data_IF_354630268251
#
_entry.id   IF_354630268251
#
_cell.length_a   1.000
_cell.length_b   1.000
_cell.length_c   1.000
_cell.angle_alpha   90.00
_cell.angle_beta   90.00
_cell.angle_gamma   90.00
#
_symmetry.space_group_name_H-M   'P 1'
#
loop_
_entity.id
_entity.type
_entity.pdbx_description
1 polymer ?
#
# COMPACT_ATOMS: atom_id res chain seq x y z
N UNK A 1 -39.99 22.58 -10.01
CA UNK A 1 -38.70 24.12 -8.88
C UNK A 1 -38.11 23.21 -8.06
N UNK A 2 -37.02 22.72 -7.90
CA UNK A 2 -36.31 22.77 -7.25
C UNK A 2 -35.98 23.51 -5.39
N UNK A 3 -36.83 23.06 -4.69
CA UNK A 3 -36.18 24.03 -3.60
C UNK A 3 -34.78 23.82 -3.01
N UNK A 4 -34.16 24.63 -3.57
CA UNK A 4 -32.84 24.85 -2.55
C UNK A 4 -32.48 25.63 -1.61
N UNK A 5 -33.92 26.56 -0.80
CA UNK A 5 -34.48 27.15 0.36
C UNK A 5 -34.96 26.31 1.48
N UNK A 6 -34.00 25.08 1.53
CA UNK A 6 -34.60 24.56 2.99
C UNK A 6 -33.70 23.88 4.12
N UNK A 7 -33.35 24.74 4.92
CA UNK A 7 -32.40 24.37 5.92
C UNK A 7 -32.38 23.04 6.46
N UNK A 8 -30.61 22.52 6.28
CA UNK A 8 -31.01 20.80 5.96
C UNK A 8 -31.39 20.88 7.35
N UNK A 9 -32.12 19.59 8.13
CA UNK A 9 -32.35 18.91 9.46
C UNK A 9 -31.34 18.55 10.05
N UNK A 10 -31.00 19.61 11.31
CA UNK A 10 -30.31 19.48 11.98
C UNK A 10 -30.76 18.32 12.86
N UNK A 11 -29.88 17.12 13.13
CA UNK A 11 -30.05 15.78 14.10
C UNK A 11 -29.78 16.18 15.19
N UNK A 12 -30.36 16.18 16.44
CA UNK A 12 -29.96 16.47 18.01
C UNK A 12 -29.25 15.59 18.74
N UNK A 13 -29.73 14.20 18.01
CA UNK A 13 -29.35 12.75 18.03
C UNK A 13 -27.45 12.94 18.38
N UNK A 14 -26.68 11.79 19.52
CA UNK A 14 -25.40 11.75 19.34
C UNK A 14 -24.80 11.48 17.72
N UNK A 15 -25.36 10.68 17.39
CA UNK A 15 -24.68 10.47 16.07
C UNK A 15 -24.77 11.88 15.06
N UNK A 16 -25.78 12.96 15.36
CA UNK A 16 -25.82 13.98 14.35
C UNK A 16 -24.54 15.23 14.73
N UNK A 17 -24.64 14.81 16.56
CA UNK A 17 -23.16 15.68 16.57
C UNK A 17 -21.92 15.15 16.22
N UNK A 18 -22.06 14.17 16.57
CA UNK A 18 -20.53 13.38 15.77
C UNK A 18 -20.61 13.41 14.77
N UNK A 19 -21.32 13.27 13.69
CA UNK A 19 -21.56 13.12 11.93
C UNK A 19 -21.11 15.25 11.67
N UNK A 20 -21.87 16.32 12.56
CA UNK A 20 -21.30 17.92 12.32
C UNK A 20 -20.00 17.94 12.87
N UNK A 21 -19.30 17.57 13.92
CA UNK A 21 -17.67 17.25 14.21
C UNK A 21 -16.90 16.84 13.59
N UNK A 22 -17.48 15.69 13.14
CA UNK A 22 -16.27 14.98 12.25
C UNK A 22 -15.99 15.61 10.91
N UNK A 23 -17.78 16.35 10.48
CA UNK A 23 -17.72 16.92 8.92
C UNK A 23 -16.71 18.14 9.12
N UNK A 24 -17.14 19.09 10.41
CA UNK A 24 -16.63 20.12 10.17
C UNK A 24 -14.80 20.08 10.62
N UNK A 25 -14.32 19.15 11.35
CA UNK A 25 -12.89 19.03 11.10
C UNK A 25 -12.71 18.50 10.02
N UNK A 26 -13.04 17.51 8.77
CA UNK A 26 -12.61 17.45 6.88
C UNK A 26 -12.24 18.60 6.57
N UNK A 27 -13.57 19.67 6.92
CA UNK A 27 -13.61 20.63 6.01
C UNK A 27 -12.28 22.06 6.47
N UNK A 28 -12.18 22.25 7.84
CA UNK A 28 -11.39 23.02 8.63
C UNK A 28 -9.74 22.57 8.67
N UNK A 29 -9.21 21.01 8.18
CA UNK A 29 -8.03 20.75 8.63
C UNK A 29 -8.32 19.74 7.13
N UNK A 30 -7.39 20.68 6.12
CA UNK A 30 -6.80 19.11 4.91
C UNK A 30 -5.84 17.73 6.29
N UNK A 31 -6.54 16.42 5.93
CA UNK A 31 -5.52 15.40 6.42
C UNK A 31 -4.33 16.00 6.45
N UNK A 32 -3.38 16.07 7.52
CA UNK A 32 -2.03 16.41 7.87
C UNK A 32 -1.28 15.80 6.26
N UNK A 33 -0.99 17.09 5.54
CA UNK A 33 0.36 16.59 4.14
C UNK A 33 1.15 15.79 5.16
N UNK A 34 1.16 14.50 4.33
CA UNK A 34 2.17 13.55 4.68
C UNK A 34 3.47 14.38 4.56
N UNK A 35 3.80 15.49 4.97
CA UNK A 35 5.05 15.96 4.82
C UNK A 35 5.93 15.14 6.08
N UNK A 36 7.01 14.73 5.83
CA UNK A 36 7.52 13.60 6.21
C UNK A 36 6.47 11.84 6.29
N UNK A 37 7.12 11.59 5.07
CA UNK A 37 6.56 10.29 5.29
C UNK A 37 8.03 9.63 5.69
N UNK A 38 7.98 9.07 7.34
CA UNK A 38 9.40 9.16 8.00
C UNK A 38 9.46 8.04 7.01
N UNK A 39 10.74 7.36 6.31
CA UNK A 39 11.11 5.86 5.96
C UNK A 39 10.67 5.21 6.81
N UNK A 40 9.95 4.11 6.33
CA UNK A 40 9.55 2.84 6.91
C UNK A 40 11.04 2.05 7.69
N UNK A 41 11.04 2.01 8.89
CA UNK A 41 12.03 0.79 9.24
C UNK A 41 12.27 -0.33 8.36
N UNK A 42 13.76 -0.71 8.12
CA UNK A 42 14.25 -2.04 7.91
C UNK A 42 13.71 -3.08 8.80
N UNK A 43 13.49 -4.19 8.52
CA UNK A 43 13.25 -5.68 9.53
C UNK A 43 14.24 -6.41 9.23
N UNK A 44 15.01 -6.52 9.82
CA UNK A 44 15.93 -7.76 9.67
C UNK A 44 15.63 -9.21 9.36
N UNK A 45 14.53 -9.13 10.50
CA UNK A 45 14.05 -10.41 10.29
C UNK A 45 13.25 -10.96 8.94
N UNK A 46 13.09 -10.45 8.42
CA UNK A 46 12.74 -10.97 6.83
C UNK A 46 13.66 -11.02 5.78
N UNK A 47 15.21 -10.89 6.32
CA UNK A 47 16.21 -11.21 5.67
C UNK A 47 16.14 -12.94 5.39
N UNK A 48 16.47 -13.44 4.25
CA UNK A 48 16.87 -14.87 4.39
C UNK A 48 18.26 -15.37 3.64
N UNK A 49 19.54 -16.04 4.37
CA UNK A 49 20.37 -16.35 3.55
C UNK A 49 20.40 -16.51 2.08
N UNK A 50 21.50 -15.95 0.79
CA UNK A 50 21.32 -16.09 -0.25
C UNK A 50 20.52 -15.55 -1.21
N UNK A 51 19.77 -14.28 -0.71
CA UNK A 51 18.84 -13.20 -1.24
C UNK A 51 19.17 -12.41 -2.35
N UNK A 52 20.28 -12.47 -2.14
CA UNK A 52 21.37 -11.38 -2.70
C UNK A 52 21.58 -11.72 -4.09
N UNK A 53 21.48 -12.98 -4.26
CA UNK A 53 22.11 -13.55 -5.81
C UNK A 53 20.48 -12.80 -6.51
N UNK A 54 19.58 -13.05 -5.83
CA UNK A 54 18.15 -12.79 -6.87
C UNK A 54 17.77 -10.91 -6.56
N UNK A 55 18.62 -10.02 -6.08
CA UNK A 55 18.46 -8.65 -5.86
C UNK A 55 18.45 -7.88 -7.31
N UNK A 56 19.14 -8.41 -8.47
CA UNK A 56 19.02 -7.57 -9.76
C UNK A 56 17.88 -8.20 -10.92
N UNK A 57 17.17 -8.98 -10.20
CA UNK A 57 15.86 -9.60 -11.03
C UNK A 57 14.48 -9.25 -9.98
N UNK A 58 14.63 -8.94 -8.56
CA UNK A 58 13.47 -7.77 -7.95
C UNK A 58 13.83 -6.99 -8.17
N UNK A 59 14.75 -6.26 -8.55
CA UNK A 59 14.99 -4.84 -8.78
C UNK A 59 14.19 -4.63 -10.24
N UNK A 60 14.63 -5.45 -10.94
CA UNK A 60 13.67 -4.87 -12.48
C UNK A 60 12.25 -5.46 -11.90
N UNK A 61 11.45 -6.87 -11.76
CA UNK A 61 10.41 -6.57 -11.08
C UNK A 61 9.60 -5.59 -10.75
N UNK A 62 10.46 -5.02 -9.43
CA UNK A 62 9.94 -3.80 -9.09
C UNK A 62 9.96 -2.81 -10.00
N UNK A 63 10.97 -2.50 -10.77
CA UNK A 63 10.82 -1.32 -11.50
C UNK A 63 9.53 -1.18 -12.70
N UNK A 64 9.39 -2.67 -13.49
CA UNK A 64 8.25 -2.99 -13.79
C UNK A 64 6.60 -2.80 -13.13
N UNK A 65 6.47 -2.94 -11.92
CA UNK A 65 5.62 -2.99 -11.18
C UNK A 65 5.36 -1.16 -10.74
N UNK A 66 6.12 -0.36 -10.75
CA UNK A 66 6.30 1.24 -10.50
C UNK A 66 5.88 1.40 -11.77
N UNK A 67 6.37 1.10 -12.77
CA UNK A 67 5.61 1.68 -13.85
C UNK A 67 4.23 1.66 -14.44
N UNK A 68 3.90 0.51 -13.74
CA UNK A 68 2.33 -0.25 -14.36
C UNK A 68 1.70 0.68 -13.16
N UNK A 69 2.10 0.28 -11.79
CA UNK A 69 1.21 1.65 -10.78
C UNK A 69 0.89 2.86 -11.11
N UNK A 70 2.48 3.43 -11.84
CA UNK A 70 2.50 4.92 -12.16
C UNK A 70 1.36 5.27 -13.31
N UNK A 71 1.34 4.11 -14.34
CA UNK A 71 0.13 4.60 -15.88
C UNK A 71 -1.07 4.11 -14.69
N UNK A 72 -1.40 3.36 -13.69
CA UNK A 72 -2.77 3.27 -13.52
C UNK A 72 -3.27 4.74 -12.61
N UNK A 73 -2.62 5.14 -11.66
CA UNK A 73 -2.35 6.41 -10.83
C UNK A 73 -3.14 7.39 -11.72
N UNK A 74 -1.53 7.93 -13.13
CA UNK A 74 -2.62 8.21 -14.12
C UNK A 74 -3.27 8.73 -14.56
N UNK A 75 -3.70 7.50 -14.98
CA UNK A 75 -5.18 7.08 -15.28
C UNK A 75 -6.33 7.51 -14.87
N UNK A 76 -6.03 7.44 -12.98
CA UNK A 76 -7.00 7.47 -12.46
C UNK A 76 -7.25 9.58 -11.69
N UNK A 77 -6.20 9.86 -11.91
CA UNK A 77 -5.87 10.76 -11.10
C UNK A 77 -5.47 10.63 -9.97
N UNK A 78 -4.47 9.70 -9.27
CA UNK A 78 -4.23 9.40 -8.08
C UNK A 78 -2.61 10.12 -7.44
N UNK A 79 -2.70 11.07 -6.82
CA UNK A 79 -1.45 11.99 -6.41
C UNK A 79 -0.41 10.63 -5.98
N UNK A 80 -0.79 9.94 -4.87
CA UNK A 80 -0.43 9.07 -4.03
C UNK A 80 -0.38 7.57 -3.92
N UNK A 81 0.22 7.03 -3.18
CA UNK A 81 0.12 5.23 -3.39
C UNK A 81 -1.26 5.10 -2.71
N UNK A 82 -1.10 5.34 -1.73
CA UNK A 82 -2.26 5.40 -1.00
C UNK A 82 -4.12 5.58 -1.44
N UNK A 83 -3.80 6.51 -1.90
CA UNK A 83 -5.03 6.54 -2.87
C UNK A 83 -5.48 5.57 -3.96
N UNK A 84 -4.61 5.53 -4.79
CA UNK A 84 -4.72 4.18 -5.90
C UNK A 84 -4.92 2.94 -4.89
N UNK A 85 -4.28 2.56 -4.10
CA UNK A 85 -4.97 1.26 -3.62
C UNK A 85 -5.86 1.36 -2.55
N UNK A 86 -6.45 2.52 -2.17
CA UNK A 86 -7.78 2.56 -1.60
C UNK A 86 -9.19 2.49 -2.23
N UNK A 87 -8.94 3.34 -3.55
CA UNK A 87 -9.51 3.74 -4.61
C UNK A 87 -10.24 4.86 -3.85
N UNK A 88 -9.71 5.98 -2.50
CA UNK A 88 -10.05 6.83 -2.28
C UNK A 88 -9.13 8.18 -2.26
N UNK A 89 -9.61 8.73 -3.42
CA UNK A 89 -9.14 9.61 -4.04
C UNK A 89 -9.79 11.11 -3.77
N UNK A 90 -8.25 11.92 -3.20
CA UNK A 90 -8.91 13.22 -2.88
C UNK A 90 -8.96 14.20 -3.57
N UNK A 91 -8.50 14.18 -4.64
CA UNK A 91 -9.48 15.32 -5.83
C UNK A 91 -10.80 15.04 -6.12
N UNK A 92 -11.53 14.75 -5.19
CA UNK A 92 -13.07 14.77 -5.12
C UNK A 92 -13.84 15.15 -6.13
N UNK A 93 -13.47 16.29 -6.69
CA UNK A 93 -14.13 17.53 -7.81
C UNK A 93 -13.75 17.06 -9.24
N UNK A 94 -13.43 16.15 -9.29
CA UNK A 94 -13.71 14.67 -10.72
C UNK A 94 -14.79 14.25 -10.58
N UNK A 95 -14.66 13.60 -9.58
CA UNK A 95 -15.77 12.89 -9.04
C UNK A 95 -17.16 12.75 -7.93
N UNK A 96 -17.53 13.99 -8.44
CA UNK A 96 -18.54 14.57 -7.81
C UNK A 96 -18.96 14.84 -6.39
N UNK A 97 -19.50 16.44 -6.86
CA UNK A 97 -20.30 16.55 -5.86
C UNK A 97 -21.83 16.30 -5.26
N UNK A 98 -22.28 15.46 -6.42
CA UNK A 98 -23.40 15.13 -6.58
C UNK A 98 -24.45 13.63 -6.43
N UNK A 99 -23.03 12.70 -6.62
CA UNK A 99 -24.05 11.57 -7.07
C UNK A 99 -22.87 10.61 -6.21
N UNK A 100 -22.77 9.71 -5.63
CA UNK A 100 -22.20 9.08 -4.58
C UNK A 100 -22.44 7.88 -5.30
N UNK A 101 -23.09 7.18 -5.86
CA UNK A 101 -23.22 5.99 -6.64
C UNK A 101 -22.04 5.69 -7.60
N UNK A 102 -21.95 7.11 -8.31
CA UNK A 102 -21.08 7.17 -9.32
C UNK A 102 -19.59 6.93 -8.53
N UNK A 103 -19.25 7.35 -7.90
CA UNK A 103 -18.28 7.65 -6.89
C UNK A 103 -17.58 6.14 -6.52
N UNK A 104 -18.91 5.39 -6.05
CA UNK A 104 -18.35 3.63 -5.34
C UNK A 104 -18.27 3.05 -6.81
N UNK A 105 -18.99 3.18 -7.65
CA UNK A 105 -18.32 2.50 -9.00
C UNK A 105 -17.06 2.84 -9.55
N UNK A 106 -16.58 4.05 -9.59
CA UNK A 106 -15.15 4.47 -9.69
C UNK A 106 -14.12 3.61 -8.89
N UNK A 107 -14.33 3.84 -7.49
CA UNK A 107 -13.55 3.25 -6.44
C UNK A 107 -13.70 1.81 -6.66
N UNK A 108 -14.08 1.15 -7.12
CA UNK A 108 -14.09 -0.21 -7.11
C UNK A 108 -13.76 -0.57 -8.70
N UNK A 109 -13.55 -0.10 -9.97
CA UNK A 109 -12.87 0.24 -10.75
C UNK A 109 -11.66 0.08 -10.44
N UNK A 110 -10.88 1.29 -9.69
CA UNK A 110 -9.66 1.22 -8.93
C UNK A 110 -9.01 -0.08 -7.99
N UNK A 111 -10.19 -0.47 -7.26
CA UNK A 111 -9.61 -1.58 -6.75
C UNK A 111 -9.55 -2.78 -7.58
N UNK A 112 -10.52 -3.25 -8.72
CA UNK A 112 -10.09 -3.85 -9.70
C UNK A 112 -8.94 -4.26 -10.66
N UNK A 113 -8.78 -3.25 -10.68
CA UNK A 113 -7.49 -2.64 -11.51
C UNK A 113 -5.76 -2.91 -10.77
N UNK A 114 -6.41 -2.38 -9.77
CA UNK A 114 -4.92 -2.24 -8.82
C UNK A 114 -4.72 -4.47 -8.39
N UNK A 115 -5.89 -4.91 -8.10
CA UNK A 115 -6.11 -6.44 -8.14
C UNK A 115 -5.61 -7.05 -9.29
N UNK A 116 -6.16 -6.42 -10.33
CA UNK A 116 -5.54 -6.89 -11.48
C UNK A 116 -3.89 -7.13 -11.29
N UNK A 117 -3.18 -5.86 -11.08
CA UNK A 117 -1.95 -5.59 -11.11
C UNK A 117 -1.02 -6.83 -10.09
N UNK A 118 -2.01 -6.53 -8.65
CA UNK A 118 -1.39 -7.81 -7.87
C UNK A 118 -0.90 -9.31 -8.49
N UNK A 119 -2.68 -9.50 -9.17
CA UNK A 119 -2.30 -10.70 -9.59
C UNK A 119 -1.16 -11.36 -10.40
N UNK A 120 -1.29 -10.18 -11.60
CA UNK A 120 0.02 -10.21 -12.69
C UNK A 120 1.29 -10.42 -11.61
N UNK A 121 1.68 -9.55 -11.06
CA UNK A 121 2.60 -8.86 -10.24
C UNK A 121 2.92 -10.75 -9.36
N UNK A 122 1.61 -11.29 -8.51
CA UNK A 122 1.51 -12.70 -7.71
C UNK A 122 2.16 -13.92 -9.15
N UNK A 123 1.86 -13.72 -10.07
CA UNK A 123 2.11 -14.54 -11.27
C UNK A 123 3.52 -14.78 -11.80
N UNK A 124 4.12 -13.83 -11.79
CA UNK A 124 5.43 -12.86 -11.60
C UNK A 124 6.59 -14.20 -10.79
N UNK A 125 5.76 -13.96 -9.45
CA UNK A 125 6.46 -14.86 -8.31
C UNK A 125 6.08 -16.10 -8.14
N UNK A 126 4.93 -16.34 -8.19
CA UNK A 126 4.25 -18.09 -8.70
C UNK A 126 5.17 -19.02 -9.48
N UNK A 127 5.48 -18.26 -11.00
CA UNK A 127 6.19 -18.81 -11.89
C UNK A 127 7.77 -19.59 -11.79
N UNK A 128 8.16 -19.07 -10.28
CA UNK A 128 9.94 -19.31 -9.78
C UNK A 128 9.12 -20.73 -8.83
N UNK A 129 10.43 -21.72 -8.47
CA UNK A 129 10.46 -22.65 -7.87
C UNK A 129 10.47 -22.05 -6.69
N UNK A 130 9.16 -23.16 -6.30
CA UNK A 130 8.66 -23.25 -4.44
C UNK A 130 9.90 -22.97 -3.37
N UNK A 131 11.36 -23.68 -3.31
CA UNK A 131 12.21 -23.81 -2.95
C UNK A 131 13.11 -22.60 -2.31
N UNK A 132 12.69 -21.51 -3.86
CA UNK A 132 13.80 -20.17 -3.69
C UNK A 132 12.73 -19.23 -2.87
N UNK A 133 11.11 -19.18 -2.79
CA UNK A 133 10.65 -18.55 -2.96
C UNK A 133 10.61 -17.37 -1.65
N UNK A 134 11.35 -18.37 -0.06
CA UNK A 134 11.26 -17.09 0.93
C UNK A 134 13.19 -16.36 0.50
N UNK A 135 13.78 -16.90 -0.47
CA UNK A 135 14.89 -15.73 -1.28
C UNK A 135 14.20 -14.72 -1.79
N UNK A 136 13.31 -15.49 -2.79
CA UNK A 136 12.59 -14.04 -3.59
C UNK A 136 11.94 -12.96 -2.57
N UNK A 137 11.65 -13.82 -2.15
CA UNK A 137 10.13 -12.75 -1.04
C UNK A 137 11.11 -11.90 -0.58
N UNK A 138 12.41 -12.20 0.23
CA UNK A 138 13.38 -11.25 1.03
C UNK A 138 13.74 -10.48 0.15
N UNK A 139 14.43 -11.13 -1.13
CA UNK A 139 15.20 -10.20 -1.74
C UNK A 139 13.92 -8.97 -2.55
N UNK A 140 12.77 -8.99 -2.97
CA UNK A 140 11.96 -7.86 -2.90
C UNK A 140 11.17 -6.71 -1.94
N UNK A 141 11.75 -7.85 -0.65
CA UNK A 141 11.52 -6.95 0.35
C UNK A 141 12.95 -5.91 0.63
N UNK A 142 14.06 -6.11 0.51
CA UNK A 142 15.10 -5.94 0.59
C UNK A 142 15.11 -4.59 -0.76
N UNK A 143 14.78 -4.67 -1.87
CA UNK A 143 14.99 -3.73 -2.87
C UNK A 143 14.54 -2.56 -2.60
N UNK A 144 12.77 -2.76 -2.02
CA UNK A 144 12.09 -1.64 -1.48
C UNK A 144 12.31 -1.44 -0.15
N UNK A 145 12.79 -1.89 0.53
CA UNK A 145 12.64 -1.07 2.34
C UNK A 145 14.17 -1.03 2.44
N UNK A 146 14.97 -1.36 1.66
CA UNK A 146 16.62 -1.50 2.12
C UNK A 146 17.17 0.19 1.94
N UNK A 147 17.76 1.11 2.40
CA UNK A 147 18.44 2.60 2.36
C UNK A 147 19.06 2.16 1.08
N UNK A 148 20.28 1.24 1.03
CA UNK A 148 21.11 1.44 -0.20
C UNK A 148 20.51 1.42 -1.58
N UNK A 149 19.02 0.55 -1.42
CA UNK A 149 18.44 0.37 -2.72
C UNK A 149 17.42 1.37 -3.28
N UNK A 150 17.44 2.66 -2.31
CA UNK A 150 16.40 3.68 -2.09
C UNK A 150 17.29 4.83 -3.85
N UNK A 151 16.52 5.22 -4.69
CA UNK A 151 16.43 5.47 -5.80
C UNK A 151 16.11 7.19 -5.60
N UNK A 152 17.21 8.20 -5.07
CA UNK A 152 16.84 9.30 -5.25
C UNK A 152 16.15 10.04 -6.00
N UNK A 153 14.85 10.89 -6.18
CA UNK A 153 14.26 11.76 -6.66
C UNK A 153 13.27 10.60 -7.88
N UNK A 154 12.78 9.40 -7.27
CA UNK A 154 12.10 8.93 -8.18
C UNK A 154 11.10 9.18 -6.94
N UNK A 155 9.59 8.54 -7.37
CA UNK A 155 8.51 8.33 -6.89
C UNK A 155 8.95 6.76 -6.32
N UNK A 156 8.45 6.18 -4.96
CA UNK A 156 9.00 4.40 -4.76
C UNK A 156 7.73 4.64 -4.01
N UNK A 157 7.57 3.24 -4.37
CA UNK A 157 6.80 2.04 -3.91
C UNK A 157 6.52 1.59 -2.91
N UNK A 158 5.72 1.46 -1.28
CA UNK A 158 5.75 0.03 -0.60
C UNK A 158 5.30 -0.61 -0.61
N UNK A 159 4.22 -0.61 -1.13
CA UNK A 159 3.27 -2.07 -1.17
C UNK A 159 3.78 -2.99 -2.18
N UNK A 160 4.65 -2.93 -3.00
CA UNK A 160 5.39 -4.08 -3.73
C UNK A 160 5.52 -5.37 -3.18
N UNK A 161 6.38 -5.86 -1.73
CA UNK A 161 6.42 -6.90 -1.50
C UNK A 161 5.34 -7.68 -0.63
N UNK A 162 4.53 -6.80 -0.30
CA UNK A 162 3.19 -6.79 0.41
C UNK A 162 2.40 -7.59 -0.59
N UNK A 163 2.49 -7.63 -1.87
CA UNK A 163 1.83 -8.47 -2.43
C UNK A 163 1.78 -9.90 -2.53
N UNK A 164 3.32 -10.34 -1.73
CA UNK A 164 3.80 -11.58 -1.33
C UNK A 164 3.66 -11.79 0.23
N UNK A 165 2.75 -11.34 0.69
CA UNK A 165 2.56 -11.28 2.28
C UNK A 165 2.70 -12.79 2.81
N UNK A 166 2.23 -13.32 2.51
CA UNK A 166 2.32 -15.04 2.67
C UNK A 166 3.68 -15.48 2.90
N UNK A 167 4.70 -15.17 1.93
CA UNK A 167 5.99 -15.68 2.35
C UNK A 167 7.31 -14.81 3.09
N UNK A 168 6.74 -13.61 3.01
CA UNK A 168 7.28 -12.57 3.88
C UNK A 168 6.86 -13.06 5.59
N UNK A 169 4.97 -13.65 6.04
CA UNK A 169 5.00 -13.96 6.74
C UNK A 169 5.71 -15.36 7.30
N UNK A 170 5.98 -16.07 6.75
CA UNK A 170 6.67 -17.32 6.61
C UNK A 170 8.04 -17.11 7.66
N UNK A 171 8.75 -16.12 6.73
CA UNK A 171 10.26 -15.33 6.53
C UNK A 171 10.06 -15.10 8.12
N UNK A 172 9.22 -14.55 8.56
CA UNK A 172 9.03 -13.53 9.74
C UNK A 172 8.85 -14.63 11.14
N UNK A 173 7.71 -15.92 10.73
CA UNK A 173 8.03 -16.75 11.88
C UNK A 173 9.38 -17.58 11.85
N UNK A 174 9.94 -18.08 10.73
CA UNK A 174 10.95 -18.86 10.67
C UNK A 174 12.51 -18.18 11.72
N UNK A 175 12.36 -16.80 11.42
CA UNK A 175 13.43 -15.99 12.21
C UNK A 175 12.85 -15.82 13.72
N UNK A 176 11.79 -16.24 13.74
CA UNK A 176 11.04 -15.72 15.48
C UNK A 176 11.71 -17.25 16.05
N UNK A 177 11.88 -18.15 15.58
CA UNK A 177 11.82 -19.62 15.90
C UNK A 177 13.41 -19.70 16.31
N UNK A 178 14.07 -19.13 15.51
CA UNK A 178 15.59 -19.11 15.12
C UNK A 178 16.17 -18.58 16.66
N UNK A 179 15.46 -17.10 16.35
CA UNK A 179 15.66 -16.60 17.40
C UNK A 179 15.69 -17.19 19.04
N UNK A 180 14.36 -17.85 18.95
CA UNK A 180 14.36 -18.17 20.48
C UNK A 180 15.38 -19.62 20.96
N UNK A 181 15.85 -20.00 20.04
CA UNK A 181 16.82 -21.59 19.97
C UNK A 181 17.87 -21.12 20.31
N UNK A 182 18.53 -20.20 19.40
CA UNK A 182 20.07 -19.37 19.90
C UNK A 182 19.72 -18.85 21.16
N UNK A 183 18.45 -18.00 21.53
CA UNK A 183 18.59 -17.44 22.95
C UNK A 183 18.49 -18.86 24.28
N UNK A 184 17.59 -20.13 24.06
CA UNK A 184 17.71 -21.10 24.94
C UNK A 184 19.62 -21.77 24.89
N UNK A 185 20.35 -21.61 23.71
CA UNK A 185 21.42 -22.53 23.42
C UNK A 185 22.73 -21.50 24.17
N UNK A 186 22.32 -20.67 24.38
CA UNK A 186 23.31 -19.22 25.00
C UNK A 186 22.99 -19.71 26.66
N UNK A 187 21.69 -19.98 27.65
CA UNK A 187 21.60 -19.89 28.50
C UNK A 187 21.65 -21.65 29.22
N UNK A 188 21.45 -22.24 28.29
CA UNK A 188 22.19 -23.75 28.51
C UNK A 188 23.79 -24.01 28.85
#
# INVERSE_FOLDING_TARGET
MERWDKPTYISNGALGKLYRAAASRMQSAPAPSSSAQSSPAFDPDLEVPGFEEFLVSAEECYDLYAEKLSTLMSYYGAEHEDEILTGNIQNRLLYLKKDNKRYFEMKDRIIDSVEGLHKEVQGWFRSRPKAEASRWASAWYCVTYHPEHRRPGKKHFWSFPWIVCDELLKIKKSSKRRRQQAVQSIMS
#
